data_IF_889380181474
#
_entry.id   IF_889380181474
#
_cell.length_a   1.000
_cell.length_b   1.000
_cell.length_c   1.000
_cell.angle_alpha   90.00
_cell.angle_beta   90.00
_cell.angle_gamma   90.00
#
_symmetry.space_group_name_H-M   'P 1'
#
loop_
_entity.id
_entity.type
_entity.pdbx_description
1 polymer ?
#
# COMPACT_ATOMS: atom_id res chain seq x y z
N UNK A 1 -31.22 -47.32 45.29
CA UNK A 1 -31.07 -46.51 46.77
C UNK A 1 -30.59 -45.13 47.05
N UNK A 2 -30.85 -44.29 47.60
CA UNK A 2 -31.49 -43.84 48.29
C UNK A 2 -31.14 -42.38 48.26
N UNK A 3 -31.75 -41.29 48.43
CA UNK A 3 -31.41 -40.28 48.21
C UNK A 3 -31.13 -39.70 49.82
N UNK A 4 -30.31 -38.71 50.09
CA UNK A 4 -30.31 -37.53 51.26
C UNK A 4 -30.27 -36.45 51.01
N UNK A 5 -31.18 -35.46 50.73
CA UNK A 5 -31.37 -33.86 50.68
C UNK A 5 -30.46 -33.41 52.28
N UNK A 6 -30.00 -31.84 52.36
CA UNK A 6 -30.06 -31.56 53.49
C UNK A 6 -29.80 -29.97 53.06
N UNK A 7 -31.04 -29.57 52.83
CA UNK A 7 -31.20 -28.27 53.33
C UNK A 7 -30.83 -27.20 53.96
N UNK A 8 -30.99 -25.95 53.33
CA UNK A 8 -30.59 -24.41 53.60
C UNK A 8 -30.23 -23.57 54.76
N UNK A 9 -29.81 -22.79 54.68
CA UNK A 9 -30.23 -21.88 56.14
C UNK A 9 -30.17 -20.71 55.61
N UNK A 10 -31.44 -19.97 56.04
CA UNK A 10 -32.11 -18.85 55.73
C UNK A 10 -30.99 -17.43 55.89
N UNK A 11 -31.68 -16.19 55.56
CA UNK A 11 -31.55 -14.74 55.38
C UNK A 11 -31.74 -14.24 57.05
N UNK A 12 -30.44 -13.35 57.35
CA UNK A 12 -31.43 -12.22 57.27
C UNK A 12 -31.57 -10.83 56.42
N UNK A 13 -32.43 -10.24 56.42
CA UNK A 13 -32.27 -8.97 56.19
C UNK A 13 -32.12 -7.59 56.05
N UNK A 14 -32.31 -6.47 55.90
CA UNK A 14 -32.28 -5.13 55.71
C UNK A 14 -30.97 -4.29 55.08
N UNK A 15 -31.80 -3.51 54.32
CA UNK A 15 -31.32 -1.59 54.23
C UNK A 15 -31.82 -1.56 52.73
N UNK A 16 -32.90 -1.03 52.60
CA UNK A 16 -33.08 0.02 51.55
C UNK A 16 -33.02 0.98 51.26
N UNK A 17 -31.92 1.63 50.68
CA UNK A 17 -31.67 2.83 50.04
C UNK A 17 -31.95 2.76 48.56
N UNK A 18 -32.81 3.98 48.33
CA UNK A 18 -33.63 3.42 46.44
C UNK A 18 -32.33 4.76 46.14
N UNK A 19 -31.95 4.41 45.20
CA UNK A 19 -31.14 5.01 44.14
C UNK A 19 -31.59 5.35 43.37
N UNK A 20 -32.50 6.65 42.86
CA UNK A 20 -32.88 7.16 41.58
C UNK A 20 -32.00 6.83 40.31
N UNK A 21 -32.78 6.54 39.54
CA UNK A 21 -32.77 5.74 38.28
C UNK A 21 -32.18 7.17 37.08
N UNK A 22 -30.98 7.28 37.11
CA UNK A 22 -30.41 8.20 35.89
C UNK A 22 -31.24 7.84 34.33
N UNK A 23 -31.36 9.03 33.74
CA UNK A 23 -32.19 9.14 32.52
C UNK A 23 -31.63 8.17 31.69
N UNK A 24 -32.69 7.55 30.69
CA UNK A 24 -32.39 6.55 29.67
C UNK A 24 -31.59 7.50 28.17
N UNK A 25 -30.66 7.64 27.76
CA UNK A 25 -30.38 8.37 26.74
C UNK A 25 -31.27 7.78 25.56
N UNK A 26 -32.25 8.80 24.80
CA UNK A 26 -32.99 8.37 23.87
C UNK A 26 -32.27 7.94 22.70
N UNK A 27 -32.82 7.05 21.84
CA UNK A 27 -31.72 6.71 20.73
C UNK A 27 -31.99 8.02 19.82
N UNK A 28 -31.44 8.16 18.85
CA UNK A 28 -31.19 9.34 18.32
C UNK A 28 -30.78 8.40 17.33
N UNK A 29 -31.66 8.94 15.50
CA UNK A 29 -31.28 8.04 14.18
C UNK A 29 -30.09 7.77 13.95
N UNK A 30 -30.55 7.17 12.80
CA UNK A 30 -29.03 6.31 12.34
C UNK A 30 -28.85 7.44 11.32
N UNK A 31 -27.89 8.09 11.22
CA UNK A 31 -27.91 9.22 10.40
C UNK A 31 -25.65 8.32 9.81
N UNK A 32 -25.77 8.39 8.77
CA UNK A 32 -24.83 7.07 8.42
C UNK A 32 -23.49 8.07 8.37
N UNK A 33 -22.72 8.38 9.50
CA UNK A 33 -21.73 9.13 9.36
C UNK A 33 -20.48 8.04 8.99
N UNK A 34 -19.74 8.41 7.98
CA UNK A 34 -18.86 8.24 6.75
C UNK A 34 -17.93 8.98 8.03
N UNK A 35 -17.36 7.94 9.07
CA UNK A 35 -15.73 8.67 9.64
C UNK A 35 -14.74 8.79 9.17
N UNK A 36 -14.91 10.19 8.87
CA UNK A 36 -13.71 10.98 8.43
C UNK A 36 -12.40 10.66 9.58
N UNK A 37 -11.60 9.84 9.41
CA UNK A 37 -10.33 9.47 10.18
C UNK A 37 -9.80 10.35 10.15
N UNK A 38 -9.85 11.88 9.86
CA UNK A 38 -8.92 12.89 9.97
C UNK A 38 -9.26 14.49 10.67
N UNK A 39 -9.76 13.75 11.93
CA UNK A 39 -9.62 15.09 12.54
C UNK A 39 -8.98 14.82 13.71
N UNK A 40 -7.26 15.14 13.11
CA UNK A 40 -6.15 15.83 14.47
C UNK A 40 -6.00 17.93 13.78
N UNK A 41 -6.47 17.89 15.80
CA UNK A 41 -6.46 19.23 15.52
C UNK A 41 -4.91 19.58 15.46
N UNK A 42 -4.19 20.73 14.73
CA UNK A 42 -3.01 21.29 14.77
C UNK A 42 -2.96 22.06 14.06
N UNK A 43 -3.12 23.30 14.42
CA UNK A 43 -2.60 24.40 13.51
C UNK A 43 -1.43 24.61 13.08
N UNK A 44 -1.08 24.05 11.95
CA UNK A 44 0.34 24.45 11.13
C UNK A 44 -0.01 24.05 9.54
N UNK A 45 0.06 24.50 8.80
CA UNK A 45 0.22 24.69 7.65
C UNK A 45 -0.61 23.53 7.18
N UNK A 46 -1.47 23.93 6.07
CA UNK A 46 -2.62 22.96 5.36
C UNK A 46 -1.68 22.09 4.59
N UNK A 47 -0.94 20.67 4.48
CA UNK A 47 -0.19 20.52 3.31
C UNK A 47 -1.82 20.09 2.54
N UNK A 48 -1.74 19.92 1.45
CA UNK A 48 -3.01 19.99 0.58
C UNK A 48 -2.42 18.62 0.10
N UNK A 49 -3.94 17.51 0.71
CA UNK A 49 -4.02 16.43 0.63
C UNK A 49 -4.33 16.37 -1.05
N UNK A 50 -3.03 15.27 -1.38
CA UNK A 50 -2.75 15.69 -3.15
C UNK A 50 -3.96 14.62 -3.58
N UNK A 51 -5.16 14.50 -3.11
CA UNK A 51 -6.27 14.06 -3.52
C UNK A 51 -7.61 14.75 -3.32
N UNK A 52 -7.93 15.28 -4.80
CA UNK A 52 -9.48 16.45 -4.82
C UNK A 52 -10.93 15.31 -4.95
N UNK A 53 -11.68 15.91 -4.67
CA UNK A 53 -13.30 14.61 -5.06
C UNK A 53 -13.70 15.60 -6.41
N UNK A 54 -14.41 15.45 -6.97
CA UNK A 54 -15.19 15.61 -8.22
C UNK A 54 -16.06 16.83 -7.90
N UNK A 55 -16.83 16.43 -6.40
CA UNK A 55 -17.19 17.56 -6.31
C UNK A 55 -16.89 19.31 -6.15
N UNK A 56 -15.26 19.29 -5.92
CA UNK A 56 -14.67 20.50 -6.38
C UNK A 56 -14.66 20.81 -7.34
N UNK A 57 -14.96 19.99 -8.62
CA UNK A 57 -14.63 20.59 -9.64
C UNK A 57 -16.03 21.50 -10.13
N UNK A 58 -16.46 22.62 -11.20
CA UNK A 58 -17.02 23.54 -12.08
C UNK A 58 -18.26 22.25 -13.14
N UNK A 59 -18.56 21.47 -12.30
CA UNK A 59 -19.72 20.41 -13.02
C UNK A 59 -18.76 19.34 -14.14
N UNK A 60 -19.93 18.45 -14.23
CA UNK A 60 -19.38 17.77 -15.35
C UNK A 60 -18.33 18.01 -16.52
N UNK A 61 -18.50 19.00 -17.08
CA UNK A 61 -17.63 19.47 -18.16
C UNK A 61 -16.32 19.45 -17.93
N UNK A 62 -15.87 20.58 -16.72
CA UNK A 62 -14.72 20.54 -15.66
C UNK A 62 -14.41 19.08 -15.59
N UNK A 63 -14.96 18.15 -15.44
CA UNK A 63 -14.58 17.00 -14.97
C UNK A 63 -14.13 15.86 -16.80
N UNK A 64 -14.61 15.93 -17.36
CA UNK A 64 -14.71 15.38 -18.82
C UNK A 64 -13.64 16.13 -19.41
N UNK A 65 -13.13 17.59 -19.55
CA UNK A 65 -12.01 18.36 -19.82
C UNK A 65 -10.76 17.75 -19.57
N UNK A 66 -10.72 17.57 -18.05
CA UNK A 66 -9.61 17.25 -17.37
C UNK A 66 -8.97 15.50 -17.76
N UNK A 67 -10.36 14.69 -17.96
CA UNK A 67 -10.28 13.46 -18.64
C UNK A 67 -9.69 13.50 -19.74
N UNK A 68 -10.39 14.24 -20.60
CA UNK A 68 -9.84 14.01 -21.96
C UNK A 68 -8.57 14.89 -22.42
N UNK A 69 -8.00 15.63 -21.51
CA UNK A 69 -6.77 16.18 -21.37
C UNK A 69 -5.38 15.24 -20.85
N UNK A 70 -6.46 14.25 -20.26
CA UNK A 70 -5.45 13.40 -18.91
C UNK A 70 -4.63 14.05 -18.07
N UNK A 71 -5.31 15.09 -18.03
CA UNK A 71 -4.57 15.73 -16.54
C UNK A 71 -4.78 15.35 -14.97
N UNK A 72 -5.78 13.94 -14.85
CA UNK A 72 -6.20 13.50 -13.86
C UNK A 72 -6.27 12.19 -14.05
N UNK A 73 -6.10 11.30 -13.00
CA UNK A 73 -6.60 9.90 -12.72
C UNK A 73 -7.40 9.69 -11.60
N UNK A 74 -8.66 9.25 -12.12
CA UNK A 74 -9.20 8.78 -11.13
C UNK A 74 -9.10 7.59 -9.92
N UNK A 75 -9.39 7.89 -9.17
CA UNK A 75 -8.84 6.91 -7.85
C UNK A 75 -10.19 5.74 -7.55
N UNK A 76 -11.47 6.78 -7.47
CA UNK A 76 -13.21 6.26 -7.13
C UNK A 76 -13.53 7.06 -8.10
N UNK A 77 -15.04 6.93 -8.35
CA UNK A 77 -16.26 7.88 -8.53
C UNK A 77 -16.27 9.01 -8.22
N UNK A 78 -15.45 9.34 -6.86
CA UNK A 78 -15.92 10.39 -6.62
C UNK A 78 -14.66 11.38 -6.12
N UNK A 79 -13.56 10.08 -6.68
CA UNK A 79 -11.77 11.07 -6.45
C UNK A 79 -11.15 10.79 -6.95
N UNK A 80 -9.71 11.71 -7.37
CA UNK A 80 -9.04 12.08 -8.15
C UNK A 80 -7.52 12.60 -7.75
N UNK A 81 -6.33 12.44 -8.38
CA UNK A 81 -5.19 13.54 -8.58
C UNK A 81 -4.70 13.89 -9.68
N UNK A 82 -4.21 15.12 -9.85
CA UNK A 82 -3.30 15.06 -11.00
C UNK A 82 -2.21 14.52 -11.43
N UNK A 83 -2.04 14.19 -12.53
CA UNK A 83 -0.91 13.39 -13.16
C UNK A 83 0.28 13.91 -13.12
N UNK A 84 0.39 15.19 -13.08
CA UNK A 84 1.31 16.35 -12.52
C UNK A 84 2.20 15.74 -11.55
N UNK A 85 0.87 15.95 -10.76
CA UNK A 85 1.41 15.23 -8.87
C UNK A 85 2.27 13.80 -8.72
N UNK A 86 1.98 12.99 -9.92
CA UNK A 86 2.36 11.55 -10.00
C UNK A 86 3.50 11.27 -10.75
N UNK A 87 4.31 12.19 -11.28
CA UNK A 87 5.33 12.59 -12.06
C UNK A 87 6.64 11.92 -11.80
N UNK A 88 6.85 12.29 -10.40
CA UNK A 88 7.75 12.21 -9.68
C UNK A 88 7.84 10.39 -8.49
N UNK A 89 8.37 10.14 -7.94
CA UNK A 89 7.97 9.37 -7.22
C UNK A 89 7.77 9.65 -5.42
N UNK A 90 8.42 11.00 -5.34
CA UNK A 90 7.59 11.65 -4.05
C UNK A 90 6.02 12.03 -3.93
N UNK A 91 5.83 12.50 -4.80
CA UNK A 91 4.07 12.88 -5.31
C UNK A 91 3.92 11.97 -5.23
N UNK A 92 4.24 10.20 -6.06
CA UNK A 92 3.34 9.09 -5.99
C UNK A 92 3.45 8.61 -4.37
N UNK A 93 4.25 8.77 -3.57
CA UNK A 93 4.58 8.42 -2.32
C UNK A 93 3.43 9.20 -1.23
N UNK A 94 3.29 10.36 -1.91
CA UNK A 94 2.59 11.25 -0.92
C UNK A 94 0.77 11.28 -1.50
N UNK A 95 0.56 10.74 -2.33
CA UNK A 95 -0.62 9.93 -3.59
C UNK A 95 -1.13 9.01 -2.39
N UNK A 96 -0.02 7.94 -2.28
CA UNK A 96 -0.28 6.78 -1.65
C UNK A 96 -0.74 7.12 0.06
N UNK A 97 0.30 7.97 0.53
CA UNK A 97 0.54 7.60 2.18
C UNK A 97 -0.87 8.50 2.37
N UNK A 98 -1.58 9.48 1.43
CA UNK A 98 -3.10 9.58 1.96
C UNK A 98 -4.36 8.84 1.79
N UNK A 99 -4.04 7.72 1.19
CA UNK A 99 -4.91 6.80 1.20
C UNK A 99 -4.88 5.81 1.73
N UNK A 100 -3.82 5.30 2.25
CA UNK A 100 -3.44 3.94 3.33
C UNK A 100 -3.81 4.10 4.40
N UNK A 101 -4.25 2.97 5.71
CA UNK A 101 -3.66 3.50 6.94
C UNK A 101 -2.59 3.58 7.63
N UNK A 102 -2.45 4.39 8.58
CA UNK A 102 -1.34 4.47 9.65
C UNK A 102 -0.29 3.31 9.70
N UNK A 103 0.92 3.04 9.82
CA UNK A 103 1.58 2.45 9.99
C UNK A 103 1.87 1.20 9.11
N UNK A 104 0.67 1.25 8.00
CA UNK A 104 0.86 0.22 7.29
C UNK A 104 2.22 0.50 6.62
N UNK A 105 2.94 0.01 5.86
CA UNK A 105 3.93 -0.33 4.31
C UNK A 105 3.85 -0.96 3.12
N UNK A 106 3.29 0.17 2.07
CA UNK A 106 2.69 -0.09 0.90
C UNK A 106 4.21 -1.59 0.38
N UNK A 107 3.99 -2.51 -0.41
CA UNK A 107 4.80 -3.51 -1.29
C UNK A 107 4.03 -4.02 -2.36
N UNK A 108 4.31 -4.67 -2.84
CA UNK A 108 4.07 -5.42 -4.00
C UNK A 108 3.91 -4.45 -5.25
N UNK A 109 2.37 -4.23 -6.15
CA UNK A 109 2.25 -4.10 -7.17
C UNK A 109 2.29 -2.18 -6.68
N UNK A 110 1.52 -1.81 -5.69
CA UNK A 110 1.39 -0.58 -4.83
C UNK A 110 2.59 0.21 -4.72
N UNK A 111 4.03 -0.40 -3.86
CA UNK A 111 5.17 -0.04 -4.08
C UNK A 111 6.13 -0.10 -5.12
N UNK A 112 5.74 -0.82 -6.69
CA UNK A 112 6.31 -0.99 -7.71
C UNK A 112 5.62 0.40 -8.09
N UNK A 113 4.37 0.82 -8.02
CA UNK A 113 3.63 2.40 -9.16
C UNK A 113 4.25 3.18 -7.96
N UNK A 114 4.78 3.36 -6.75
CA UNK A 114 5.47 4.11 -5.84
C UNK A 114 6.65 4.78 -7.29
N UNK A 115 7.42 3.13 -7.24
CA UNK A 115 9.20 3.35 -7.49
C UNK A 115 9.11 3.62 -9.24
N UNK A 116 8.28 3.29 -10.22
CA UNK A 116 8.14 3.37 -11.76
C UNK A 116 7.14 4.82 -12.34
N UNK A 117 6.30 4.48 -11.47
CA UNK A 117 4.87 5.57 -12.10
C UNK A 117 3.81 4.22 -12.72
N UNK A 118 3.40 5.09 -13.56
CA UNK A 118 2.22 3.40 -14.59
C UNK A 118 0.83 5.31 -14.96
N UNK A 119 0.82 4.69 -16.32
CA UNK A 119 -0.64 5.54 -16.62
C UNK A 119 -1.67 5.15 -15.36
N UNK A 120 -1.87 4.23 -14.77
CA UNK A 120 -3.48 3.64 -14.25
C UNK A 120 -2.47 3.35 -12.38
N UNK A 121 -2.91 3.93 -11.69
CA UNK A 121 -3.20 3.25 -9.90
C UNK A 121 -3.82 2.33 -9.94
N UNK A 122 -2.77 1.41 -9.07
CA UNK A 122 -3.00 -0.16 -9.34
C UNK A 122 -4.59 -0.42 -8.38
N UNK A 123 -5.48 -1.32 -8.93
CA UNK A 123 -6.53 -1.64 -8.62
C UNK A 123 -6.47 -2.80 -7.53
N UNK A 124 -5.27 -3.22 -7.17
CA UNK A 124 -5.39 -3.37 -5.50
C UNK A 124 -4.30 -2.81 -4.49
N UNK A 125 -4.77 -2.64 -3.48
CA UNK A 125 -3.14 -2.05 -2.14
C UNK A 125 -3.27 -2.87 -1.68
N UNK A 126 -1.74 -3.29 -1.96
CA UNK A 126 -1.01 -4.25 -1.69
C UNK A 126 -0.44 -3.64 -0.11
N UNK A 127 -0.15 -4.06 0.97
CA UNK A 127 0.11 -3.62 2.19
C UNK A 127 0.64 -4.52 3.30
N UNK A 128 1.86 -4.13 4.15
CA UNK A 128 1.97 -4.76 5.03
C UNK A 128 1.81 -4.33 6.44
N UNK A 129 1.14 -5.15 7.23
CA UNK A 129 0.59 -5.03 8.56
C UNK A 129 0.46 -6.03 9.56
N UNK A 130 0.46 -6.06 10.40
CA UNK A 130 -0.08 -6.48 11.39
C UNK A 130 -1.33 -6.73 12.26
N UNK A 131 -2.35 -5.19 11.38
CA UNK A 131 -3.48 -5.36 11.32
C UNK A 131 -4.27 -5.58 10.54
N UNK A 132 -5.62 -6.37 10.48
CA UNK A 132 -6.23 -7.02 9.46
C UNK A 132 -7.25 -5.57 8.79
N UNK A 133 -7.50 -5.20 7.34
CA UNK A 133 -7.91 -4.79 6.96
C UNK A 133 -9.12 -4.74 6.34
N UNK A 134 -10.19 -5.19 6.03
CA UNK A 134 -11.68 -6.09 5.46
C UNK A 134 -12.30 -4.51 4.99
N UNK A 135 -12.07 -3.60 4.68
CA UNK A 135 -12.40 -2.27 4.09
C UNK A 135 -12.46 -2.03 2.59
N UNK A 136 -13.00 -1.81 1.95
CA UNK A 136 -12.45 -1.05 0.09
C UNK A 136 -12.16 0.50 0.68
N UNK A 137 -11.07 0.84 0.22
CA UNK A 137 -10.32 2.21 0.02
C UNK A 137 -10.37 2.80 -1.24
N UNK A 138 -10.96 3.96 -1.45
CA UNK A 138 -11.46 4.08 -2.89
C UNK A 138 -12.01 3.22 -4.06
N UNK A 139 -12.82 2.37 -3.10
CA UNK A 139 -13.24 1.37 -4.34
C UNK A 139 -12.44 0.08 -4.50
N UNK A 140 -11.04 0.22 -3.63
CA UNK A 140 -10.37 -1.07 -4.34
C UNK A 140 -10.30 -1.84 -2.76
N UNK A 141 -9.88 -2.62 -3.23
CA UNK A 141 -9.54 -3.88 -2.29
C UNK A 141 -7.90 -3.61 -1.78
N UNK A 142 -8.64 -4.46 -0.86
CA UNK A 142 -6.76 -3.90 0.14
C UNK A 142 -6.56 -5.38 0.28
N UNK A 143 -5.11 -5.86 0.14
CA UNK A 143 -4.53 -7.10 0.29
C UNK A 143 -3.35 -7.09 0.98
N UNK A 144 -3.84 -7.23 2.93
CA UNK A 144 -2.63 -7.48 4.24
C UNK A 144 -2.36 -8.56 3.93
N UNK A 145 -0.57 -8.12 3.64
CA UNK A 145 0.70 -9.52 3.74
C UNK A 145 0.75 -9.27 5.23
N UNK A 146 0.70 -9.99 6.23
CA UNK A 146 0.58 -10.44 7.67
C UNK A 146 2.84 -10.67 7.83
N UNK A 147 3.04 -9.67 7.51
CA UNK A 147 4.92 -10.74 7.37
C UNK A 147 5.76 -9.62 8.09
N UNK A 148 6.69 -10.26 9.20
CA UNK A 148 7.44 -9.32 9.33
C UNK A 148 8.57 -8.84 8.76
N UNK A 149 9.18 -7.52 8.40
CA UNK A 149 9.82 -6.95 7.34
C UNK A 149 11.13 -6.17 7.88
N UNK A 150 11.82 -6.50 7.94
CA UNK A 150 13.30 -6.26 8.52
C UNK A 150 13.38 -4.62 7.86
N UNK A 151 15.02 -4.21 7.99
CA UNK A 151 14.74 -2.41 8.05
C UNK A 151 15.65 -3.03 6.40
N UNK A 152 16.79 -3.97 6.28
CA UNK A 152 16.86 -4.30 5.07
C UNK A 152 15.46 -4.03 3.70
N UNK A 153 14.92 -4.67 3.90
CA UNK A 153 13.47 -4.56 2.89
C UNK A 153 13.33 -3.29 3.03
N UNK A 154 13.08 -2.38 3.87
CA UNK A 154 12.65 -1.65 3.72
C UNK A 154 13.12 -0.07 3.12
N UNK A 155 12.77 0.92 1.97
CA UNK A 155 13.13 2.03 2.01
C UNK A 155 12.15 3.27 2.16
N UNK A 156 12.78 4.33 2.05
CA UNK A 156 11.84 5.66 2.12
C UNK A 156 12.02 6.62 0.56
N UNK A 157 10.84 6.93 0.63
CA UNK A 157 10.65 7.86 -0.22
C UNK A 157 9.82 8.79 0.29
N UNK A 158 10.64 10.34 0.45
CA UNK A 158 10.52 11.50 1.32
C UNK A 158 9.89 10.93 2.75
N UNK A 159 8.69 11.18 3.35
CA UNK A 159 8.45 10.77 4.45
C UNK A 159 7.72 9.31 4.59
N UNK A 160 7.33 8.76 2.70
CA UNK A 160 6.67 7.44 3.18
C UNK A 160 7.87 6.23 2.97
N UNK A 161 7.54 4.94 4.26
CA UNK A 161 7.84 3.73 4.37
C UNK A 161 7.30 2.36 3.11
N UNK A 162 7.20 2.09 2.17
CA UNK A 162 7.77 1.06 1.46
C UNK A 162 8.52 0.17 1.33
N UNK A 163 8.24 -1.14 0.74
CA UNK A 163 9.42 -2.35 0.82
C UNK A 163 10.52 -1.54 -0.60
N UNK A 164 11.71 -1.92 -0.39
CA UNK A 164 13.17 -1.99 -0.97
C UNK A 164 12.51 -2.06 -2.38
N UNK A 165 13.16 -1.50 -3.14
CA UNK A 165 13.38 -2.03 -4.84
C UNK A 165 13.51 -3.53 -5.07
N UNK A 166 13.91 -4.19 -4.65
CA UNK A 166 14.59 -5.56 -4.41
C UNK A 166 13.37 -6.38 -3.38
N UNK A 167 13.06 -5.87 -2.89
CA UNK A 167 12.13 -6.51 -2.06
C UNK A 167 11.15 -6.61 -2.55
N UNK A 168 10.20 -5.39 -3.46
CA UNK A 168 9.18 -5.58 -4.45
C UNK A 168 9.47 -5.98 -5.43
N UNK A 169 10.46 -6.15 -6.11
CA UNK A 169 11.03 -6.93 -6.91
C UNK A 169 10.33 -8.51 -6.68
N UNK A 170 11.21 -9.36 -5.44
CA UNK A 170 10.70 -10.55 -4.95
C UNK A 170 9.24 -10.70 -4.77
N UNK A 171 8.12 -9.48 -4.02
CA UNK A 171 6.85 -9.53 -4.43
C UNK A 171 6.41 -9.94 -5.56
N UNK A 172 7.01 -9.10 -6.17
CA UNK A 172 6.46 -9.90 -7.67
C UNK A 172 6.80 -10.54 -8.35
N UNK A 173 7.32 -11.55 -7.95
CA UNK A 173 8.15 -12.09 -8.66
C UNK A 173 7.78 -13.81 -8.36
N UNK A 174 6.94 -13.77 -6.66
CA UNK A 174 6.74 -14.59 -5.78
C UNK A 174 4.70 -14.83 -6.70
N UNK A 175 4.09 -13.79 -7.20
CA UNK A 175 2.58 -13.78 -8.02
C UNK A 175 2.98 -15.56 -8.18
N UNK A 176 1.70 -15.94 -8.66
CA UNK A 176 1.35 -16.79 -9.68
C UNK A 176 1.32 -16.66 -11.00
N UNK A 177 1.61 -17.56 -11.93
CA UNK A 177 1.99 -17.85 -13.06
C UNK A 177 0.72 -16.66 -14.28
N UNK A 178 -0.62 -16.71 -13.62
CA UNK A 178 -1.76 -15.69 -14.15
C UNK A 178 -1.78 -14.50 -13.42
N UNK A 179 -1.30 -14.29 -12.37
CA UNK A 179 -1.16 -13.09 -11.97
C UNK A 179 0.15 -12.04 -12.83
N UNK A 180 1.20 -12.74 -12.80
CA UNK A 180 2.46 -12.33 -13.51
C UNK A 180 2.17 -11.86 -14.59
N UNK A 181 1.60 -12.82 -15.20
CA UNK A 181 0.91 -12.62 -17.15
C UNK A 181 0.16 -11.18 -17.16
N UNK A 182 -1.34 -11.40 -16.02
CA UNK A 182 -2.10 -10.31 -16.06
C UNK A 182 -1.49 -8.37 -15.74
N UNK A 183 -0.35 -8.44 -14.69
CA UNK A 183 0.04 -7.72 -14.28
C UNK A 183 1.25 -7.11 -14.56
N UNK A 184 1.66 -7.94 -15.75
CA UNK A 184 2.90 -7.55 -16.98
C UNK A 184 4.42 -7.57 -15.67
N UNK A 185 4.21 -8.44 -14.95
CA UNK A 185 5.36 -8.15 -13.56
C UNK A 185 6.78 -8.67 -14.10
N UNK A 186 6.75 -9.40 -15.01
CA UNK A 186 8.32 -9.52 -15.76
C UNK A 186 9.19 -8.62 -15.78
N UNK A 187 7.98 -7.26 -16.72
CA UNK A 187 8.79 -5.96 -17.56
C UNK A 187 8.78 -5.10 -15.86
N UNK A 188 8.02 -5.23 -15.34
CA UNK A 188 7.81 -4.35 -14.15
C UNK A 188 8.70 -4.60 -13.30
N UNK A 189 9.69 -5.95 -12.98
CA UNK A 189 10.58 -6.37 -12.92
C UNK A 189 11.44 -5.89 -13.29
N UNK A 190 12.01 -5.71 -14.74
CA UNK A 190 12.94 -5.32 -15.36
C UNK A 190 13.41 -4.00 -15.10
N UNK A 191 11.74 -3.34 -14.85
CA UNK A 191 12.20 -1.46 -15.37
C UNK A 191 12.36 -1.01 -13.84
N UNK A 192 12.04 -2.17 -12.88
CA UNK A 192 12.73 -2.02 -11.09
C UNK A 192 14.07 -1.63 -11.31
N UNK A 193 14.68 -2.89 -11.96
CA UNK A 193 16.13 -3.22 -11.91
C UNK A 193 16.79 -1.97 -12.91
N UNK A 194 16.42 -1.66 -13.88
CA UNK A 194 17.08 -0.70 -14.59
C UNK A 194 17.03 0.89 -14.24
N UNK A 195 16.00 1.24 -13.43
CA UNK A 195 15.81 2.19 -12.75
C UNK A 195 16.56 2.63 -11.56
N UNK A 196 16.75 1.10 -10.55
CA UNK A 196 17.20 1.02 -9.71
C UNK A 196 18.48 0.47 -9.04
N UNK A 197 18.81 -0.37 -9.98
CA UNK A 197 19.83 -0.87 -10.30
C UNK A 197 20.53 -1.86 -9.34
N UNK A 198 19.57 -2.62 -9.19
CA UNK A 198 19.57 -4.24 -8.58
C UNK A 198 19.83 -5.37 -9.78
N UNK A 199 20.18 -6.35 -9.28
CA UNK A 199 20.15 -7.66 -10.61
C UNK A 199 19.65 -8.93 -10.14
N UNK A 200 19.93 -9.80 -10.38
CA UNK A 200 18.94 -11.29 -10.77
C UNK A 200 19.31 -11.88 -9.40
N UNK A 201 20.89 -11.76 -8.82
CA UNK A 201 21.62 -12.19 -7.87
C UNK A 201 21.00 -11.50 -6.51
N UNK A 202 20.86 -9.99 -6.72
CA UNK A 202 20.64 -9.76 -5.55
C UNK A 202 18.76 -9.93 -4.95
N UNK A 203 18.04 -10.62 -5.57
CA UNK A 203 16.57 -11.08 -5.46
C UNK A 203 16.90 -12.31 -5.30
N UNK A 204 17.43 -13.42 -6.08
CA UNK A 204 17.78 -14.44 -5.38
C UNK A 204 18.40 -14.78 -3.95
N UNK A 205 19.24 -13.95 -3.67
CA UNK A 205 19.99 -13.84 -2.59
C UNK A 205 18.68 -13.34 -1.19
N UNK A 206 17.94 -12.12 -1.93
CA UNK A 206 16.97 -11.79 -0.91
C UNK A 206 15.43 -13.23 -0.57
N UNK A 207 15.66 -13.93 -1.77
CA UNK A 207 14.38 -14.78 -1.47
C UNK A 207 15.17 -16.44 -0.65
N UNK A 208 16.69 -16.31 -1.01
CA UNK A 208 17.14 -17.52 -0.23
C UNK A 208 17.06 -17.31 1.32
N UNK A 209 17.32 -15.98 1.54
CA UNK A 209 17.47 -15.69 2.87
C UNK A 209 15.99 -15.59 3.50
N UNK A 210 14.61 -16.29 3.05
CA UNK A 210 13.46 -15.92 2.80
C UNK A 210 12.89 -17.34 2.36
N UNK A 211 13.34 -18.60 2.58
CA UNK A 211 12.18 -19.36 2.10
C UNK A 211 11.09 -19.72 2.58
N UNK A 212 10.67 -19.32 3.23
CA UNK A 212 9.04 -19.25 4.00
C UNK A 212 8.28 -18.20 3.30
N UNK A 213 8.99 -17.71 2.34
CA UNK A 213 7.63 -16.56 1.93
C UNK A 213 6.91 -17.20 0.63
N UNK A 214 5.60 -16.97 0.83
CA UNK A 214 4.82 -17.40 -0.10
C UNK A 214 5.05 -17.48 -1.45
N UNK A 215 5.29 -18.21 -2.01
CA UNK A 215 5.13 -18.15 -3.58
C UNK A 215 7.08 -18.04 -3.67
N UNK A 216 7.63 -18.59 -2.94
CA UNK A 216 9.30 -18.50 -2.61
C UNK A 216 9.66 -19.38 -4.31
N UNK A 217 9.10 -20.38 -4.43
CA UNK A 217 9.86 -21.42 -5.24
C UNK A 217 9.28 -20.76 -6.81
N UNK A 218 7.97 -20.28 -6.66
CA UNK A 218 7.74 -19.43 -8.10
C UNK A 218 8.79 -18.24 -8.34
N UNK A 219 8.77 -17.22 -6.96
CA UNK A 219 10.42 -16.53 -7.41
C UNK A 219 11.32 -17.23 -7.77
N UNK A 220 12.10 -18.02 -7.33
CA UNK A 220 13.23 -18.36 -7.79
C UNK A 220 13.11 -18.82 -9.17
N UNK A 221 12.27 -19.33 -9.41
CA UNK A 221 11.85 -20.04 -10.87
C UNK A 221 11.96 -18.44 -11.90
N UNK A 222 11.36 -17.38 -11.37
CA UNK A 222 11.09 -16.32 -12.02
C UNK A 222 12.44 -15.76 -12.43
N UNK A 223 13.50 -15.39 -11.18
CA UNK A 223 14.64 -14.71 -11.96
C UNK A 223 15.60 -15.66 -12.00
N UNK A 224 15.32 -17.32 -12.35
CA UNK A 224 16.17 -17.96 -13.42
C UNK A 224 15.65 -17.84 -14.53
N UNK A 225 14.35 -17.65 -14.73
CA UNK A 225 13.93 -17.18 -16.61
C UNK A 225 15.05 -16.72 -16.82
N UNK A 226 15.58 -16.92 -18.50
CA UNK A 226 16.81 -16.47 -19.25
C UNK A 226 15.91 -15.01 -19.81
N UNK A 227 14.88 -14.75 -20.15
CA UNK A 227 14.01 -13.53 -20.63
C UNK A 227 14.37 -12.32 -19.30
N UNK A 228 14.16 -13.10 -18.28
CA UNK A 228 14.63 -11.79 -17.36
C UNK A 228 16.00 -11.34 -16.72
N UNK A 229 16.50 -12.37 -17.20
CA UNK A 229 17.91 -12.49 -16.61
C UNK A 229 18.37 -11.25 -18.11
N UNK A 230 18.47 -11.57 -19.20
CA UNK A 230 19.37 -10.61 -20.20
C UNK A 230 17.88 -9.31 -20.32
N UNK A 231 16.83 -9.42 -19.96
CA UNK A 231 16.47 -8.01 -19.66
C UNK A 231 17.38 -7.27 -18.10
N UNK A 232 17.28 -7.68 -17.38
CA UNK A 232 17.86 -7.37 -16.22
C UNK A 232 19.91 -6.89 -16.21
N UNK A 233 20.16 -7.74 -16.91
CA UNK A 233 21.84 -7.55 -17.51
C UNK A 233 22.20 -6.69 -18.39
N UNK A 234 21.01 -6.25 -19.83
CA UNK A 234 21.24 -5.44 -20.55
C UNK A 234 20.75 -3.70 -19.87
N UNK A 235 20.45 -3.91 -19.11
CA UNK A 235 20.31 -2.45 -17.80
C UNK A 235 21.62 -2.20 -16.99
N UNK A 236 22.03 -3.28 -16.70
CA UNK A 236 23.43 -3.21 -15.74
C UNK A 236 24.34 -2.43 -16.99
N UNK A 237 24.16 -2.71 -18.26
CA UNK A 237 25.67 -2.36 -19.06
C UNK A 237 25.23 -1.09 -19.35
N UNK A 238 24.16 -0.52 -19.37
CA UNK A 238 23.91 0.91 -20.04
C UNK A 238 24.25 2.00 -18.78
N UNK A 239 23.57 1.35 -17.52
CA UNK A 239 24.31 2.46 -16.38
C UNK A 239 25.73 2.28 -16.15
N UNK A 240 26.81 1.29 -16.66
CA UNK A 240 28.09 1.85 -16.71
C UNK A 240 28.79 2.30 -17.92
N UNK A 241 27.98 2.39 -18.78
CA UNK A 241 28.43 3.29 -19.79
C UNK A 241 27.92 4.69 -19.90
N UNK A 242 26.97 5.02 -19.14
CA UNK A 242 26.35 6.37 -18.81
C UNK A 242 27.67 7.28 -17.40
N UNK A 243 28.01 6.13 -16.82
CA UNK A 243 28.62 6.65 -15.64
C UNK A 243 30.16 6.55 -16.09
N UNK A 244 30.38 5.98 -17.09
CA UNK A 244 32.00 6.47 -17.75
C UNK A 244 31.96 7.93 -18.61
N UNK A 245 30.99 8.52 -19.35
CA UNK A 245 30.75 9.50 -19.95
C UNK A 245 30.94 10.41 -19.08
N UNK A 246 30.19 10.60 -17.92
CA UNK A 246 29.58 11.70 -17.09
C UNK A 246 31.43 11.93 -16.46
N UNK A 247 32.43 11.28 -16.08
CA UNK A 247 33.46 10.91 -15.52
C UNK A 247 34.86 11.90 -16.79
N UNK A 248 34.71 11.71 -17.75
CA UNK A 248 35.12 11.90 -18.87
C UNK A 248 34.73 13.94 -19.39
N UNK A 249 33.14 14.25 -18.81
CA UNK A 249 32.86 15.37 -19.26
C UNK A 249 33.45 16.84 -18.25
N UNK A 250 33.35 16.13 -17.22
CA UNK A 250 34.83 16.62 -15.84
C UNK A 250 35.69 17.16 -16.16
N UNK A 251 36.71 16.56 -16.63
CA UNK A 251 37.80 17.22 -17.25
C UNK A 251 38.29 18.12 -18.48
N UNK A 252 37.09 18.76 -18.94
CA UNK A 252 37.99 19.18 -20.33
C UNK A 252 36.83 20.75 -19.30
#
# INVERSE_FOLDING_TARGET
>A
MEYQSLSEPETPGLGSHRLEAAPRPQAAGSTNTHVSFYKLRGRTNQKRTPIFRIGQLSGNIGLQRLLCSQAITLLDKDSFFTRSQAEDAQGRALIVRSIIPYGTVPCGWLAAWIWLGGEEFPHTIDLISHSHYRTLLYGRQIRINSREISPEQVSYVGTVRLTSPVRTACDLSCLTAQEKKELNAYQTIGDLAIKCGFTCHDCLQALWNHPRWRGHEEGVMTFNNPQLKNLMDAASTVKSSASKDEKYASFV
#
